data_IF_919284881985
#
_entry.id   IF_919284881985
#
_cell.length_a   1.000
_cell.length_b   1.000
_cell.length_c   1.000
_cell.angle_alpha   90.00
_cell.angle_beta   90.00
_cell.angle_gamma   90.00
#
_symmetry.space_group_name_H-M   'P 1'
#
loop_
_entity.id
_entity.type
_entity.pdbx_description
1 polymer ?
#
# COMPACT_ATOMS: atom_id res chain seq x y z
N UNK A 1 -8.58 -13.47 -13.57
CA UNK A 1 -7.49 -13.28 -13.28
C UNK A 1 -7.33 -13.15 -12.27
N UNK A 2 -7.04 -13.10 -10.46
CA UNK A 2 -6.59 -12.93 -8.98
C UNK A 2 -5.56 -11.60 -9.34
N UNK A 3 -7.10 -10.61 -8.92
CA UNK A 3 -5.53 -9.28 -9.40
C UNK A 3 -4.95 -9.13 -7.72
N UNK A 4 -3.79 -9.29 -8.16
CA UNK A 4 -2.70 -9.36 -6.20
C UNK A 4 -2.23 -7.88 -6.69
N UNK A 5 -3.00 -7.45 -5.30
CA UNK A 5 -3.13 -6.14 -5.09
C UNK A 5 -1.75 -5.95 -4.40
N UNK A 6 -0.59 -6.29 -3.61
CA UNK A 6 0.26 -6.29 -3.42
C UNK A 6 1.46 -5.75 -4.38
N UNK A 7 1.17 -7.09 -5.63
CA UNK A 7 1.49 -6.40 -7.02
C UNK A 7 1.14 -4.72 -7.77
N UNK A 8 0.41 -4.76 -7.69
CA UNK A 8 -0.54 -3.82 -8.23
C UNK A 8 0.64 -2.15 -6.92
N UNK A 9 0.64 -2.56 -5.55
CA UNK A 9 1.48 -1.37 -4.91
C UNK A 9 2.61 -1.15 -5.60
N UNK A 10 3.08 -2.27 -5.79
CA UNK A 10 4.64 -2.01 -6.22
C UNK A 10 4.90 -1.45 -7.76
N UNK A 11 3.96 -1.19 -8.47
CA UNK A 11 3.83 -0.67 -9.65
C UNK A 11 3.36 0.48 -9.66
N UNK A 12 2.65 1.02 -9.05
CA UNK A 12 1.89 2.59 -8.10
C UNK A 12 3.60 3.00 -8.04
N UNK A 13 4.51 2.38 -6.41
CA UNK A 13 5.45 3.05 -6.28
C UNK A 13 6.72 3.28 -7.14
N UNK A 14 6.77 2.27 -8.43
CA UNK A 14 7.87 2.30 -8.96
C UNK A 14 7.39 3.81 -10.06
N UNK A 15 5.90 3.68 -10.06
CA UNK A 15 5.44 4.80 -11.39
C UNK A 15 5.57 6.25 -10.72
N UNK A 16 4.80 6.02 -9.02
CA UNK A 16 5.60 6.97 -8.53
C UNK A 16 7.04 7.74 -8.07
N UNK A 17 8.04 7.05 -8.29
CA UNK A 17 9.25 6.83 -8.32
C UNK A 17 9.72 7.13 -10.04
N UNK A 18 9.38 7.18 -10.91
CA UNK A 18 9.35 7.66 -12.50
C UNK A 18 8.56 8.82 -12.73
N UNK A 19 7.16 9.09 -12.29
CA UNK A 19 6.12 10.29 -12.63
C UNK A 19 7.27 11.46 -12.06
N UNK A 20 7.00 12.31 -13.04
CA UNK A 20 7.52 13.89 -12.37
C UNK A 20 5.76 14.43 -11.93
N UNK A 21 4.84 14.10 -12.25
CA UNK A 21 3.32 14.20 -12.09
C UNK A 21 2.74 13.27 -11.87
N UNK A 22 1.30 13.42 -11.19
CA UNK A 22 0.35 12.61 -11.02
C UNK A 22 -0.01 12.45 -12.06
N UNK A 23 -0.63 12.80 -13.16
CA UNK A 23 -1.96 12.82 -14.29
C UNK A 23 -0.82 11.66 -15.03
N UNK A 24 0.28 11.65 -15.94
CA UNK A 24 1.04 10.58 -16.47
C UNK A 24 1.04 9.45 -15.23
N UNK A 25 1.07 9.56 -14.37
CA UNK A 25 0.89 8.28 -13.85
C UNK A 25 -0.27 7.08 -14.27
N UNK A 26 -1.52 8.46 -14.06
CA UNK A 26 -2.66 7.29 -13.97
C UNK A 26 -2.72 7.22 -15.72
N UNK A 27 -1.99 7.77 -16.38
CA UNK A 27 -2.75 7.15 -17.92
C UNK A 27 -1.29 5.74 -17.99
N UNK A 28 -0.45 5.87 -17.71
CA UNK A 28 0.20 4.91 -17.70
C UNK A 28 -0.46 3.12 -16.85
N UNK A 29 -1.37 3.52 -15.60
CA UNK A 29 -1.89 2.62 -15.02
C UNK A 29 -2.73 2.40 -15.73
N UNK A 30 -3.33 3.12 -16.56
CA UNK A 30 -4.91 3.15 -17.82
C UNK A 30 -4.18 2.26 -19.08
N UNK A 31 -3.09 2.44 -19.08
CA UNK A 31 -2.85 1.32 -20.47
C UNK A 31 -1.96 0.07 -19.42
N UNK A 32 -1.35 -0.16 -18.58
CA UNK A 32 -0.91 -1.43 -17.96
C UNK A 32 -1.86 -2.14 -17.92
N UNK A 33 -3.22 -1.48 -17.02
CA UNK A 33 -4.06 -2.47 -16.10
C UNK A 33 -5.43 -2.00 -17.08
N UNK A 34 -6.08 -3.08 -17.00
CA UNK A 34 -7.63 -2.42 -17.92
C UNK A 34 -8.36 -1.44 -16.93
N UNK A 35 -8.44 -0.53 -17.87
CA UNK A 35 -9.38 0.70 -16.88
C UNK A 35 -10.33 1.28 -15.70
N UNK A 36 -10.79 -0.32 -15.51
CA UNK A 36 -11.32 -0.76 -14.33
C UNK A 36 -10.41 -1.35 -13.19
N UNK A 37 -9.27 -1.51 -13.25
CA UNK A 37 -8.78 -2.18 -12.50
C UNK A 37 -7.99 -1.06 -11.33
N UNK A 38 -7.84 0.11 -11.67
CA UNK A 38 -7.52 0.59 -10.38
C UNK A 38 -7.86 2.52 -10.69
N UNK A 39 -9.04 3.14 -10.13
CA UNK A 39 -8.83 4.16 -9.96
C UNK A 39 -8.36 5.27 -9.58
N UNK A 40 -8.79 6.80 -10.09
CA UNK A 40 -8.14 7.95 -10.04
C UNK A 40 -7.99 7.90 -8.69
N UNK A 41 -8.67 7.38 -7.66
CA UNK A 41 -8.97 7.69 -6.18
C UNK A 41 -8.12 6.62 -5.63
N UNK A 42 -7.61 5.38 -6.27
CA UNK A 42 -6.80 4.83 -5.53
C UNK A 42 -5.56 5.37 -5.45
N UNK A 43 -4.99 5.01 -7.23
CA UNK A 43 -4.07 5.74 -7.20
C UNK A 43 -3.60 7.13 -6.30
N UNK A 44 -4.55 7.86 -6.67
CA UNK A 44 -3.97 9.66 -5.21
C UNK A 44 -4.31 8.77 -3.79
N UNK A 45 -5.05 8.13 -3.10
CA UNK A 45 -4.58 7.50 -1.95
C UNK A 45 -2.82 7.47 -1.41
N UNK A 46 -2.31 6.23 -2.81
CA UNK A 46 -1.15 5.56 -2.67
C UNK A 46 -0.32 6.68 -2.97
N UNK A 47 -0.28 7.50 -3.68
CA UNK A 47 0.64 8.86 -3.86
C UNK A 47 0.58 9.62 -2.46
N UNK A 48 -0.44 9.44 -1.64
CA UNK A 48 -0.32 10.52 -0.15
C UNK A 48 0.54 9.61 0.56
N UNK A 49 0.51 8.25 0.25
CA UNK A 49 1.05 7.25 1.46
C UNK A 49 2.42 7.58 1.32
N UNK A 50 2.92 7.35 -0.10
CA UNK A 50 4.71 7.14 -0.58
C UNK A 50 4.93 8.83 -0.31
N UNK A 51 4.20 10.05 -0.13
CA UNK A 51 4.96 11.14 -0.04
C UNK A 51 5.43 11.32 1.79
N UNK A 52 4.52 10.64 2.35
CA UNK A 52 4.45 10.20 3.91
C UNK A 52 5.76 9.01 4.18
N UNK A 53 6.56 8.46 3.08
CA UNK A 53 7.25 7.22 3.13
C UNK A 53 6.52 6.36 3.75
N UNK A 54 5.35 5.84 3.84
CA UNK A 54 4.57 4.70 4.04
C UNK A 54 5.25 3.12 3.31
N UNK A 55 5.31 2.32 4.23
CA UNK A 55 5.61 1.24 3.28
C UNK A 55 4.86 0.49 2.35
N UNK A 56 4.76 -0.20 1.56
CA UNK A 56 3.96 -0.57 0.29
C UNK A 56 3.51 -1.64 0.88
N UNK A 57 4.19 -2.62 2.45
CA UNK A 57 4.00 -3.83 3.06
C UNK A 57 2.41 -3.67 3.68
N UNK A 58 1.46 -4.58 3.31
CA UNK A 58 0.20 -4.93 4.23
C UNK A 58 0.16 -4.92 5.61
N UNK A 59 1.03 -5.49 6.06
CA UNK A 59 1.51 -5.93 7.33
C UNK A 59 1.86 -4.32 8.03
N UNK A 60 2.29 -3.24 7.52
CA UNK A 60 2.29 -1.83 7.84
C UNK A 60 0.78 -1.16 7.99
N UNK A 61 0.54 -1.46 6.59
CA UNK A 61 -0.59 -1.03 6.78
C UNK A 61 -1.89 -1.04 7.42
N UNK A 62 -1.70 -2.91 7.89
CA UNK A 62 -2.58 -2.67 9.37
C UNK A 62 -2.45 -2.51 10.41
N UNK A 63 -0.84 -2.93 10.61
CA UNK A 63 -0.19 -2.06 11.92
C UNK A 63 -0.62 -0.65 12.47
N UNK A 64 -0.62 -0.03 10.84
CA UNK A 64 -1.12 1.88 11.20
C UNK A 64 -2.61 1.92 11.67
N UNK A 65 -3.35 1.35 10.63
CA UNK A 65 -5.04 1.05 10.92
C UNK A 65 -5.20 0.57 12.94
N UNK A 66 -4.36 -0.03 12.89
CA UNK A 66 -4.72 -0.96 14.51
C UNK A 66 -4.49 0.05 15.56
N UNK A 67 -3.23 0.75 14.96
CA UNK A 67 -2.62 1.92 15.93
C UNK A 67 -3.68 2.98 15.85
N UNK A 68 -4.53 3.43 14.79
CA UNK A 68 -5.30 4.52 14.77
C UNK A 68 -6.27 4.47 15.37
N UNK A 69 -6.77 2.85 15.35
CA UNK A 69 -8.11 2.37 15.97
C UNK A 69 -7.88 2.86 17.76
N UNK A 70 -6.45 1.92 17.88
CA UNK A 70 -6.03 1.62 19.62
C UNK A 70 -4.31 2.34 19.50
N UNK A 71 -4.18 3.57 19.67
CA UNK A 71 -2.94 3.88 20.13
C UNK A 71 -2.42 3.13 21.36
N UNK A 72 -3.33 2.12 21.99
CA UNK A 72 -2.29 1.44 23.01
C UNK A 72 -2.45 0.19 22.63
N UNK A 73 -2.64 -0.06 21.54
CA UNK A 73 -2.15 -1.52 21.05
C UNK A 73 -1.23 -1.62 21.30
N UNK A 74 -0.65 -3.40 22.13
CA UNK A 74 0.40 -3.86 22.37
C UNK A 74 1.02 -4.51 20.92
N UNK A 75 1.88 -4.95 21.06
CA UNK A 75 2.96 -5.86 20.02
C UNK A 75 2.30 -7.52 20.02
N UNK A 76 2.29 -8.07 21.34
CA UNK A 76 1.41 -9.30 20.84
C UNK A 76 0.28 -9.42 20.28
N UNK A 77 -0.90 -8.19 20.46
CA UNK A 77 -2.09 -7.91 19.62
C UNK A 77 -1.85 -8.18 18.48
N UNK A 78 -1.02 -7.17 17.66
CA UNK A 78 -0.28 -7.48 16.61
C UNK A 78 0.53 -7.99 15.93
N UNK A 79 1.13 -9.29 16.36
CA UNK A 79 1.60 -10.30 16.27
C UNK A 79 0.61 -11.85 15.48
N UNK A 80 -0.27 -11.20 16.75
CA UNK A 80 -1.51 -12.67 16.38
C UNK A 80 -2.05 -12.03 15.61
N UNK A 81 -2.86 -11.08 15.10
CA UNK A 81 -3.59 -10.59 14.01
C UNK A 81 -2.43 -10.79 12.75
N UNK A 82 -1.68 -10.57 12.36
CA UNK A 82 -0.53 -10.66 11.53
C UNK A 82 -0.13 -11.92 11.15
N UNK A 83 -0.69 -13.19 12.13
CA UNK A 83 0.13 -13.85 12.06
C UNK A 83 1.84 -13.88 11.74
N UNK A 84 2.55 -13.28 12.38
CA UNK A 84 3.74 -12.77 12.53
C UNK A 84 4.41 -13.96 14.00
N UNK A 85 5.32 -14.85 13.20
CA UNK A 85 5.78 -15.50 14.40
C UNK A 85 7.50 -14.97 14.39
N UNK A 86 7.48 -14.56 15.86
CA UNK A 86 8.29 -14.10 16.56
C UNK A 86 9.49 -15.26 16.76
N UNK A 87 10.22 -15.19 15.77
CA UNK A 87 12.08 -16.00 16.10
C UNK A 87 12.75 -15.22 16.76
N UNK A 88 12.82 -15.86 18.10
CA UNK A 88 13.69 -15.05 18.87
C UNK A 88 15.15 -15.86 18.42
N UNK A 89 15.75 -14.30 18.43
CA UNK A 89 17.31 -14.17 17.99
C UNK A 89 18.42 -13.93 19.00
#
# INVERSE_FOLDING_TARGET
>A
MEVNKEKIRYILQFLFDKSENASQAVEIVSGVYDLDTVTANYLQFWFRRFRSGIPIVENVDKITEMIEVDRHVNNRSIDQELKIDRKQF
#
